data_IF_085384057065
#
_entry.id   IF_085384057065
#
_cell.length_a   1.000
_cell.length_b   1.000
_cell.length_c   1.000
_cell.angle_alpha   90.00
_cell.angle_beta   90.00
_cell.angle_gamma   90.00
#
_symmetry.space_group_name_H-M   'P 1'
#
loop_
_entity.id
_entity.type
_entity.pdbx_description
1 polymer ?
#
# COMPACT_ATOMS: atom_id res chain seq x y z
N UNK A 1 4.73 -34.88 5.02
CA UNK A 1 4.83 -35.11 3.79
C UNK A 1 6.28 -34.64 3.41
N UNK A 2 6.35 -33.13 3.37
CA UNK A 2 8.01 -32.74 3.38
C UNK A 2 9.04 -33.29 4.49
N UNK A 3 8.08 -33.16 5.78
CA UNK A 3 9.19 -33.56 6.63
C UNK A 3 9.81 -35.13 6.65
N UNK A 4 8.77 -35.98 6.00
CA UNK A 4 9.04 -37.09 6.02
C UNK A 4 10.29 -37.18 5.00
N UNK A 5 9.90 -36.42 3.83
CA UNK A 5 11.31 -36.40 2.67
C UNK A 5 12.72 -36.18 3.25
N UNK A 6 12.59 -35.17 4.20
CA UNK A 6 14.03 -34.67 4.50
C UNK A 6 14.57 -35.06 5.79
N UNK A 7 13.31 -35.99 6.53
CA UNK A 7 14.09 -37.48 7.65
C UNK A 7 14.76 -37.85 6.41
N UNK A 8 14.11 -38.55 5.77
CA UNK A 8 14.93 -39.33 4.81
C UNK A 8 15.70 -39.44 4.13
N UNK A 9 16.59 -37.85 3.58
CA UNK A 9 17.76 -37.22 3.19
C UNK A 9 16.94 -37.56 1.51
N UNK A 10 15.74 -37.36 1.29
CA UNK A 10 15.53 -37.62 -0.40
C UNK A 10 14.93 -36.21 -0.66
N UNK A 11 16.18 -35.24 -0.76
CA UNK A 11 15.97 -33.52 -0.99
C UNK A 11 15.52 -33.50 -2.54
N UNK A 12 15.28 -34.42 -3.66
CA UNK A 12 14.66 -34.34 -4.89
C UNK A 12 13.09 -34.46 -4.45
N UNK A 13 12.84 -35.38 -3.58
CA UNK A 13 11.41 -35.83 -3.40
C UNK A 13 10.75 -34.35 -2.50
N UNK A 14 11.29 -34.42 -1.78
CA UNK A 14 11.05 -32.77 -0.93
C UNK A 14 11.42 -31.57 -1.64
N UNK A 15 11.84 -31.69 -2.22
CA UNK A 15 12.01 -30.44 -3.20
C UNK A 15 10.64 -30.83 -4.06
N UNK A 16 10.25 -31.44 -4.91
CA UNK A 16 9.13 -31.75 -5.71
C UNK A 16 7.93 -31.49 -4.72
N UNK A 17 7.40 -31.48 -3.36
CA UNK A 17 6.51 -31.20 -2.58
C UNK A 17 6.79 -29.98 -2.52
N UNK A 18 7.72 -28.92 -2.25
CA UNK A 18 7.79 -27.80 -2.08
C UNK A 18 7.22 -27.21 -2.81
N UNK A 19 7.80 -27.48 -4.49
CA UNK A 19 7.51 -26.92 -5.70
C UNK A 19 5.68 -26.74 -5.93
N UNK A 20 5.42 -27.97 -5.68
CA UNK A 20 3.66 -28.30 -5.49
C UNK A 20 3.27 -27.10 -4.87
N UNK A 21 3.62 -26.95 -3.48
CA UNK A 21 3.25 -25.90 -2.71
C UNK A 21 2.68 -24.42 -3.33
N UNK A 22 4.21 -24.04 -3.57
CA UNK A 22 4.35 -22.83 -4.23
C UNK A 22 3.65 -22.84 -5.44
N UNK A 23 3.51 -23.96 -6.64
CA UNK A 23 2.63 -23.85 -7.78
C UNK A 23 1.18 -23.80 -7.10
N UNK A 24 0.84 -24.13 -5.86
CA UNK A 24 -0.50 -24.08 -5.60
C UNK A 24 -1.32 -22.82 -4.87
N UNK A 25 -0.10 -22.07 -4.17
CA UNK A 25 -0.57 -21.37 -2.82
C UNK A 25 -0.04 -19.60 -3.49
N UNK A 26 1.07 -19.94 -4.51
CA UNK A 26 1.77 -18.62 -5.09
C UNK A 26 2.92 -18.39 -3.73
N UNK A 27 3.97 -17.44 -5.17
CA UNK A 27 5.19 -16.83 -4.24
C UNK A 27 4.57 -15.97 -3.45
N UNK A 28 4.17 -16.24 -1.88
CA UNK A 28 4.09 -15.30 -0.78
C UNK A 28 4.86 -14.85 0.38
N UNK A 29 5.12 -13.67 0.69
CA UNK A 29 5.66 -13.41 1.74
C UNK A 29 5.11 -13.71 3.44
N UNK A 30 4.01 -14.36 2.90
CA UNK A 30 3.06 -14.30 4.04
C UNK A 30 2.48 -15.35 4.40
N UNK A 31 2.85 -16.34 4.02
CA UNK A 31 2.58 -17.47 3.80
C UNK A 31 3.42 -18.61 3.55
N UNK A 32 5.30 -18.48 4.45
CA UNK A 32 6.29 -18.60 4.40
C UNK A 32 6.82 -19.70 4.02
N UNK A 33 6.22 -21.08 4.10
CA UNK A 33 6.39 -22.47 4.60
C UNK A 33 7.13 -22.70 3.10
N UNK A 34 6.48 -22.95 2.34
CA UNK A 34 6.79 -23.44 0.82
C UNK A 34 7.82 -22.43 0.27
N UNK A 35 7.87 -21.26 0.26
CA UNK A 35 8.96 -20.44 -0.40
C UNK A 35 10.28 -20.65 0.67
N UNK A 36 10.13 -20.28 1.20
CA UNK A 36 11.32 -20.54 2.79
C UNK A 36 11.77 -21.77 2.69
N UNK A 37 10.94 -22.54 2.76
CA UNK A 37 11.51 -24.03 2.50
C UNK A 37 12.30 -24.46 1.77
N UNK A 38 11.91 -23.93 0.09
CA UNK A 38 12.18 -24.31 -1.48
C UNK A 38 13.59 -23.80 -1.19
N UNK A 39 13.77 -22.14 -0.84
CA UNK A 39 15.17 -21.43 -0.67
C UNK A 39 15.88 -21.75 0.19
N UNK A 40 15.78 -21.97 1.06
CA UNK A 40 16.51 -23.27 2.31
C UNK A 40 17.12 -24.20 1.65
N UNK A 41 16.49 -24.94 0.96
CA UNK A 41 16.82 -26.33 0.55
C UNK A 41 17.76 -26.29 -0.84
N UNK A 42 16.90 -25.01 -1.73
CA UNK A 42 18.06 -24.86 -2.79
C UNK A 42 19.33 -23.97 -2.76
N UNK A 43 19.35 -23.39 -1.67
CA UNK A 43 21.13 -23.30 -0.93
C UNK A 43 21.54 -23.85 -0.19
N UNK A 44 21.19 -24.91 0.26
CA UNK A 44 21.87 -25.72 0.70
C UNK A 44 22.47 -26.97 -0.54
N UNK A 45 21.60 -27.15 -1.30
CA UNK A 45 22.08 -28.00 -2.35
C UNK A 45 23.01 -27.64 -3.47
N UNK A 46 23.51 -25.89 -3.41
CA UNK A 46 23.76 -25.49 -3.84
C UNK A 46 23.36 -24.22 -5.37
N UNK A 47 21.97 -24.59 -5.37
CA UNK A 47 21.07 -23.59 -6.71
C UNK A 47 20.74 -22.74 -6.00
N UNK A 48 21.81 -21.21 -5.70
CA UNK A 48 21.71 -20.36 -5.84
C UNK A 48 20.59 -19.84 -6.70
N UNK A 49 20.83 -19.79 -8.05
CA UNK A 49 20.21 -19.16 -9.02
C UNK A 49 18.37 -19.25 -8.99
N UNK A 50 18.10 -20.34 -8.33
CA UNK A 50 16.52 -20.81 -8.33
C UNK A 50 16.65 -20.70 -6.77
N UNK A 51 16.77 -20.44 -5.73
CA UNK A 51 16.67 -19.69 -4.28
C UNK A 51 16.47 -18.17 -4.47
N UNK A 52 17.61 -17.88 -5.54
CA UNK A 52 17.12 -16.12 -5.71
C UNK A 52 16.06 -15.79 -6.54
N UNK A 53 15.80 -16.67 -7.40
CA UNK A 53 14.59 -16.68 -8.53
C UNK A 53 13.38 -16.55 -7.76
N UNK A 54 13.38 -17.48 -6.78
CA UNK A 54 12.23 -17.72 -5.86
C UNK A 54 11.96 -16.27 -4.51
N UNK A 55 13.41 -15.86 -3.77
CA UNK A 55 13.08 -14.90 -3.18
C UNK A 55 12.94 -13.59 -4.11
N UNK A 56 13.34 -13.39 -5.08
CA UNK A 56 12.84 -12.46 -5.91
C UNK A 56 11.50 -12.39 -6.41
N UNK A 57 10.45 -13.58 -6.45
CA UNK A 57 9.53 -13.46 -6.93
C UNK A 57 8.33 -13.04 -5.49
N UNK A 58 9.19 -13.61 -4.88
CA UNK A 58 8.54 -13.38 -3.40
C UNK A 58 8.32 -11.68 -3.01
N UNK A 59 9.46 -10.85 -3.16
CA UNK A 59 9.57 -9.68 -3.22
C UNK A 59 8.67 -8.92 -4.32
N UNK A 60 8.55 -9.74 -5.58
CA UNK A 60 7.57 -8.97 -6.34
C UNK A 60 6.30 -8.87 -6.05
N UNK A 61 5.80 -9.89 -5.05
CA UNK A 61 4.58 -10.42 -4.55
C UNK A 61 4.14 -9.38 -2.95
N UNK A 62 5.45 -8.89 -2.65
CA UNK A 62 5.48 -8.38 -1.55
C UNK A 62 4.37 -6.82 -1.57
N UNK A 63 3.62 -6.46 -1.02
CA UNK A 63 2.89 -5.32 -1.05
C UNK A 63 3.28 -4.51 -0.16
N UNK A 64 3.93 -3.29 -0.63
CA UNK A 64 4.63 -2.27 0.51
C UNK A 64 3.62 -1.35 0.68
N UNK A 65 4.03 -0.98 1.93
CA UNK A 65 3.45 0.67 2.31
C UNK A 65 3.26 1.96 1.31
N UNK A 66 2.06 2.31 1.38
CA UNK A 66 2.13 3.93 0.84
C UNK A 66 2.94 5.06 1.29
N UNK A 67 4.21 5.45 0.34
CA UNK A 67 4.58 6.71 0.38
C UNK A 67 4.78 7.57 -0.27
N UNK A 68 6.02 9.02 -0.03
CA UNK A 68 5.53 10.00 -1.39
C UNK A 68 4.23 10.76 -0.99
N UNK A 69 3.37 11.30 -0.10
CA UNK A 69 2.14 11.63 -0.46
C UNK A 69 2.29 12.98 -0.36
N UNK A 70 1.16 12.80 -1.20
CA UNK A 70 0.71 14.52 -1.73
C UNK A 70 -1.00 15.01 -1.71
N UNK A 71 -1.75 15.61 -0.88
CA UNK A 71 -0.97 16.74 -0.22
C UNK A 71 0.25 16.09 0.56
N UNK A 72 1.83 16.81 0.95
CA UNK A 72 2.67 16.48 1.46
C UNK A 72 2.66 16.19 3.13
N UNK A 73 2.76 15.50 3.59
CA UNK A 73 2.92 15.39 5.14
C UNK A 73 3.04 16.57 5.77
N UNK A 74 2.95 17.26 6.63
CA UNK A 74 2.80 18.73 7.07
C UNK A 74 2.56 19.87 6.56
N UNK A 75 1.89 19.58 4.87
CA UNK A 75 1.49 20.68 4.18
C UNK A 75 0.31 21.63 5.03
N UNK A 76 0.55 22.89 4.51
CA UNK A 76 -0.30 24.01 4.90
C UNK A 76 -0.34 24.82 3.14
N UNK A 77 -1.96 25.50 3.18
CA UNK A 77 -2.34 26.15 2.40
C UNK A 77 -2.62 25.46 0.88
N UNK A 78 -3.01 23.91 1.14
CA UNK A 78 -3.62 23.14 0.14
C UNK A 78 -4.86 23.38 -0.33
N UNK A 79 -4.74 23.95 -1.83
CA UNK A 79 -6.01 24.30 -2.15
C UNK A 79 -7.27 23.63 -1.99
N UNK A 80 -8.72 24.00 -2.61
CA UNK A 80 -9.36 23.38 -2.01
C UNK A 80 -9.84 22.15 -3.25
N UNK A 81 -9.32 22.21 -4.34
CA UNK A 81 -9.45 21.50 -6.03
C UNK A 81 -8.38 20.32 -6.55
N UNK A 82 -7.40 20.05 -5.22
CA UNK A 82 -6.40 19.71 -4.92
C UNK A 82 -6.31 17.79 -5.22
N UNK A 83 -5.52 16.97 -5.69
CA UNK A 83 -5.73 15.72 -5.59
C UNK A 83 -4.93 14.53 -4.68
N UNK A 84 -5.72 13.95 -4.07
CA UNK A 84 -4.53 12.84 -3.32
C UNK A 84 -3.89 11.92 -4.34
N UNK A 85 -2.50 11.94 -4.21
CA UNK A 85 -1.17 10.68 -4.75
C UNK A 85 -0.09 10.41 -3.87
N UNK A 86 -0.17 9.30 -4.07
CA UNK A 86 0.56 8.65 -2.91
C UNK A 86 1.83 7.35 -4.39
N UNK A 87 2.80 7.20 -3.83
CA UNK A 87 3.89 6.24 -4.58
C UNK A 87 3.08 5.11 -4.57
N UNK A 88 3.32 4.43 -5.58
CA UNK A 88 2.80 3.34 -6.28
C UNK A 88 3.52 2.42 -5.91
N UNK A 89 2.65 0.95 -5.06
CA UNK A 89 3.51 -0.14 -4.41
C UNK A 89 2.98 -1.18 -5.52
N UNK A 90 4.13 -1.70 -5.08
CA UNK A 90 4.88 -3.02 -6.48
C UNK A 90 3.85 -3.74 -6.47
N UNK A 91 3.07 -4.29 -5.72
CA UNK A 91 2.27 -5.43 -5.59
C UNK A 91 0.75 -4.77 -5.50
N UNK A 92 0.59 -3.65 -5.21
CA UNK A 92 -0.98 -3.46 -4.99
C UNK A 92 -2.02 -3.49 -6.56
N UNK A 93 -3.33 -4.14 -5.92
CA UNK A 93 -4.19 -4.08 -6.90
C UNK A 93 -4.81 -2.96 -6.87
N UNK A 94 -5.66 -2.25 -5.40
CA UNK A 94 -6.07 -1.58 -5.34
C UNK A 94 -5.44 -0.96 -4.05
N UNK A 95 -6.27 0.63 -3.84
CA UNK A 95 -6.09 1.19 -2.54
C UNK A 95 -7.42 1.66 -1.71
N UNK A 96 -7.19 1.79 -0.98
CA UNK A 96 -8.19 2.21 0.48
C UNK A 96 -7.60 3.45 0.77
N UNK A 97 -8.42 4.80 1.04
CA UNK A 97 -7.97 6.02 1.08
C UNK A 97 -9.17 6.30 2.31
N UNK A 98 -8.63 6.76 3.37
CA UNK A 98 -9.35 7.00 4.73
C UNK A 98 -8.80 8.98 5.02
N UNK A 99 -10.00 9.56 5.43
CA UNK A 99 -9.96 11.07 5.09
C UNK A 99 -10.35 11.40 6.64
N UNK A 100 -10.06 11.93 7.17
CA UNK A 100 -10.62 12.48 8.57
C UNK A 100 -10.30 13.91 9.37
N UNK A 101 -10.93 14.65 9.80
CA UNK A 101 -10.44 15.80 10.70
C UNK A 101 -9.79 15.80 11.53
N UNK A 102 -8.86 16.90 11.82
CA UNK A 102 -8.24 16.73 13.11
C UNK A 102 -9.57 17.06 14.35
N UNK A 103 -9.50 16.02 15.42
CA UNK A 103 -10.49 16.16 16.29
C UNK A 103 -11.58 15.05 16.51
N UNK A 104 -11.37 14.18 15.05
CA UNK A 104 -11.98 13.53 14.74
C UNK A 104 -11.71 12.00 14.89
N UNK A 105 -12.32 10.35 15.34
CA UNK A 105 -11.78 9.38 15.05
C UNK A 105 -11.29 8.98 13.54
N UNK A 106 -10.39 8.35 13.62
CA UNK A 106 -9.99 7.67 12.29
C UNK A 106 -11.50 6.51 11.68
N UNK A 107 -12.25 6.72 10.59
CA UNK A 107 -12.91 6.07 10.27
C UNK A 107 -12.92 4.71 10.16
N UNK A 108 -14.28 3.88 10.48
CA UNK A 108 -13.99 2.09 10.63
C UNK A 108 -14.07 2.03 8.81
N UNK A 109 -14.26 2.72 8.00
CA UNK A 109 -14.66 2.43 6.26
C UNK A 109 -13.89 3.58 5.41
N UNK A 110 -12.98 2.58 4.68
CA UNK A 110 -12.40 4.02 3.72
C UNK A 110 -13.35 4.83 2.72
N UNK A 111 -13.08 6.13 3.18
CA UNK A 111 -13.49 7.32 2.23
C UNK A 111 -13.67 7.36 0.88
N UNK A 112 -12.31 6.46 0.24
CA UNK A 112 -12.89 5.75 -1.23
C UNK A 112 -12.23 4.51 -1.11
N UNK A 113 -12.96 3.62 -1.66
CA UNK A 113 -12.29 1.99 -1.46
C UNK A 113 -12.41 1.74 -3.28
N UNK A 114 -11.21 0.80 -2.83
CA UNK A 114 -10.96 -0.07 -4.38
C UNK A 114 -10.09 1.08 -5.31
N UNK A 115 -9.53 1.77 -5.54
CA UNK A 115 -9.08 2.80 -6.38
C UNK A 115 -7.97 1.72 -7.14
N UNK A 116 -8.13 1.66 -8.24
CA UNK A 116 -6.79 1.44 -9.24
C UNK A 116 -6.11 2.17 -9.52
N UNK A 117 -5.46 3.45 -9.39
CA UNK A 117 -4.58 4.14 -9.23
C UNK A 117 -4.55 4.84 -7.79
N UNK A 118 -2.66 5.17 -8.25
CA UNK A 118 -2.44 5.63 -7.08
C UNK A 118 -2.74 7.19 -6.88
N UNK A 119 -3.53 7.71 -7.12
CA UNK A 119 -4.21 9.27 -7.16
C UNK A 119 -5.96 9.26 -6.90
N UNK A 120 -6.36 9.60 -6.28
CA UNK A 120 -8.27 10.39 -6.06
C UNK A 120 -8.34 11.77 -6.18
N UNK A 121 -9.61 12.32 -6.35
CA UNK A 121 -9.60 13.72 -6.07
C UNK A 121 -10.44 13.15 -4.77
N UNK A 122 -10.42 14.84 -3.55
CA UNK A 122 -11.83 14.69 -2.50
C UNK A 122 -12.90 13.96 -2.89
N UNK A 123 -13.10 12.61 -2.39
CA UNK A 123 -14.40 12.03 -2.66
C UNK A 123 -15.68 13.11 -1.88
N UNK A 124 -15.37 14.06 -1.20
CA UNK A 124 -16.00 14.77 -0.37
C UNK A 124 -16.13 16.18 -0.32
N UNK A 125 -16.80 17.08 0.22
CA UNK A 125 -16.54 18.67 0.10
C UNK A 125 -15.17 18.97 1.25
N UNK A 126 -14.13 19.36 0.90
CA UNK A 126 -13.06 19.66 1.78
C UNK A 126 -13.45 21.21 2.60
N UNK A 127 -13.33 21.47 3.27
CA UNK A 127 -13.82 22.62 4.14
C UNK A 127 -12.47 23.34 4.49
N UNK A 128 -12.64 24.82 3.74
CA UNK A 128 -11.41 25.72 4.05
C UNK A 128 -11.04 26.18 5.02
N UNK A 129 -9.59 26.11 5.26
CA UNK A 129 -8.73 26.40 6.57
C UNK A 129 -8.78 25.74 8.10
N UNK A 130 -9.25 24.36 7.07
CA UNK A 130 -9.58 22.99 7.86
C UNK A 130 -8.22 22.21 8.22
N UNK A 131 -7.40 21.29 9.43
CA UNK A 131 -6.36 20.50 8.68
C UNK A 131 -7.14 18.42 9.30
N UNK A 132 -7.15 18.25 8.56
CA UNK A 132 -7.65 16.42 7.92
C UNK A 132 -5.97 15.68 8.23
N UNK A 133 -6.45 15.24 8.60
CA UNK A 133 -5.45 13.78 8.54
C UNK A 133 -5.77 12.15 7.51
N UNK A 134 -4.88 11.91 6.94
CA UNK A 134 -5.36 11.00 5.92
C UNK A 134 -4.62 9.74 5.99
N UNK A 135 -4.26 8.57 5.54
CA UNK A 135 -4.06 7.23 4.89
C UNK A 135 -4.68 6.87 4.28
N UNK A 136 -3.50 5.54 3.24
CA UNK A 136 -4.09 4.69 2.19
C UNK A 136 -3.70 3.53 2.75
N UNK A 137 -4.22 2.35 2.73
CA UNK A 137 -4.10 0.86 2.67
C UNK A 137 -3.74 0.52 1.00
N UNK A 138 -2.64 0.36 0.74
CA UNK A 138 -2.44 -0.55 -0.27
C UNK A 138 -2.83 -2.18 -0.19
N UNK A 139 -3.47 -2.39 -1.04
CA UNK A 139 -4.28 -4.08 -0.73
C UNK A 139 -3.77 -4.36 -2.61
N UNK A 140 -3.03 -6.04 -2.23
CA UNK A 140 -2.59 -6.99 -3.41
C UNK A 140 -3.27 -7.73 -2.72
N UNK A 141 -3.24 -9.16 -3.68
CA UNK A 141 -3.23 -10.03 -3.90
C UNK A 141 -2.87 -11.33 -2.29
N UNK A 142 -2.15 -10.95 -1.64
CA UNK A 142 -1.58 -12.08 -0.70
C UNK A 142 -1.56 -11.18 0.33
N UNK A 143 -2.25 -9.83 0.73
CA UNK A 143 -2.18 -9.00 1.79
C UNK A 143 -2.61 -7.89 1.80
N UNK A 144 -2.76 -7.03 2.99
CA UNK A 144 -2.49 -5.49 2.58
C UNK A 144 -1.71 -4.72 3.59
N UNK A 145 -1.08 -3.51 3.49
CA UNK A 145 -0.27 -2.97 4.48
C UNK A 145 -0.98 -1.66 4.43
N UNK A 146 -0.73 -1.09 6.02
CA UNK A 146 -1.49 0.35 6.34
C UNK A 146 -0.09 1.17 5.94
N UNK A 147 -0.68 2.20 5.38
CA UNK A 147 0.83 3.63 5.47
C UNK A 147 0.45 4.09 6.69
N UNK A 148 1.43 5.06 6.65
CA UNK A 148 1.43 6.12 7.78
C UNK A 148 -0.01 7.32 7.93
N UNK A 149 -0.03 8.12 8.62
CA UNK A 149 -1.03 8.73 8.88
C UNK A 149 -0.55 10.26 8.15
N UNK A 150 -0.59 10.53 7.34
CA UNK A 150 -0.12 12.07 7.14
C UNK A 150 -1.05 13.10 7.79
N UNK A 151 -0.64 14.73 7.62
CA UNK A 151 -1.33 15.32 8.17
C UNK A 151 -1.14 16.94 7.14
N UNK A 152 -2.38 17.39 6.70
CA UNK A 152 -2.58 18.81 5.88
C UNK A 152 -3.34 19.75 6.52
N UNK A 153 -3.33 21.17 5.95
CA UNK A 153 -4.07 21.81 6.42
C UNK A 153 -4.40 22.84 5.04
N UNK A 154 -5.43 22.99 4.67
CA UNK A 154 -6.57 23.32 3.65
C UNK A 154 -6.04 24.96 3.50
N UNK A 155 -6.42 25.61 2.56
CA UNK A 155 -6.21 27.44 2.33
C UNK A 155 -7.33 27.57 2.86
N UNK A 156 -7.37 28.73 3.45
CA UNK A 156 -8.14 30.07 3.79
C UNK A 156 -8.94 29.99 2.65
N UNK A 157 -10.86 29.96 2.53
CA UNK A 157 -11.72 30.75 1.85
C UNK A 157 -11.29 31.93 1.40
N UNK A 158 -11.02 32.10 -0.18
CA UNK A 158 -10.72 33.48 -0.60
C UNK A 158 -11.61 34.45 -0.33
N UNK A 159 -11.80 35.38 0.03
CA UNK A 159 -12.27 36.48 0.76
C UNK A 159 -13.61 36.89 -1.08
N UNK A 160 -14.90 37.32 -0.67
CA UNK A 160 -15.54 37.80 -1.39
C UNK A 160 -15.52 39.29 -1.71
N UNK A 161 -14.55 39.73 -2.39
CA UNK A 161 -14.41 41.30 -2.72
C UNK A 161 -15.76 41.64 -3.16
N UNK A 162 -16.80 42.52 -2.32
CA UNK A 162 -17.57 43.17 -2.83
C UNK A 162 -17.04 43.97 -3.54
N UNK A 163 -17.27 44.53 -4.54
CA UNK A 163 -16.72 45.73 -5.38
C UNK A 163 -17.66 46.50 -4.97
N UNK A 164 -17.74 47.39 -4.47
CA UNK A 164 -18.47 48.60 -3.27
C UNK A 164 -18.83 49.44 -4.93
N UNK A 165 -20.06 49.75 -5.34
CA UNK A 165 -20.70 50.55 -6.66
C UNK A 165 -20.15 52.26 -5.77
N UNK A 166 -19.97 52.52 -4.87
CA UNK A 166 -19.38 53.79 -4.62
C UNK A 166 -18.18 54.22 -4.65
N UNK A 167 -17.26 53.45 -5.39
CA UNK A 167 -15.48 53.72 -5.74
C UNK A 167 -15.71 54.53 -7.08
N UNK A 168 -16.91 54.62 -7.91
CA UNK A 168 -17.22 54.90 -9.39
C UNK A 168 -17.51 56.51 -9.37
N UNK A 169 -17.45 57.09 -8.26
CA UNK A 169 -17.95 58.50 -8.14
C UNK A 169 -16.42 59.87 -8.47
#
# INVERSE_FOLDING_TARGET
>A
MVELALLRKDFRQARKYLQRGVDTFGYTPHAPYFCRALIRLDQFEGREEEASSIQEAMNRNLVLKPSSPSPRNRETGVPLDFVFNWGDCNAATSYDLFLWKVGEEEPEYPTSARLTESRTRPPEKIEPGTTYLWRVHSIGRYGEEKGEIWVFRTSQAKPIIFDNPADYR
#
